data_IF_438515296992
#
_entry.id   IF_438515296992
#
_cell.length_a   1.000
_cell.length_b   1.000
_cell.length_c   1.000
_cell.angle_alpha   90.00
_cell.angle_beta   90.00
_cell.angle_gamma   90.00
#
_symmetry.space_group_name_H-M   'P 1'
#
loop_
_entity.id
_entity.type
_entity.pdbx_description
1 polymer ?
#
# COMPACT_ATOMS: atom_id res chain seq x y z
N UNK A 1 -14.05 -16.07 5.73
CA UNK A 1 -12.69 -17.06 5.33
C UNK A 1 -11.21 -15.71 5.74
N UNK A 2 -10.83 -15.97 6.78
CA UNK A 2 -9.61 -14.97 6.98
C UNK A 2 -8.50 -15.28 6.20
N UNK A 3 -7.38 -14.45 5.93
CA UNK A 3 -6.17 -14.94 5.34
C UNK A 3 -5.51 -13.55 6.57
N UNK A 4 -4.39 -13.64 6.93
CA UNK A 4 -2.93 -12.91 7.66
C UNK A 4 -1.85 -13.14 6.75
N UNK A 5 -0.79 -12.25 6.48
CA UNK A 5 0.52 -12.01 6.18
C UNK A 5 0.90 -11.13 6.27
N UNK A 6 2.43 -10.80 6.74
CA UNK A 6 3.54 -9.72 6.82
C UNK A 6 4.20 -9.67 6.00
N UNK A 7 4.83 -8.99 5.80
CA UNK A 7 6.17 -8.75 4.54
C UNK A 7 7.05 -7.42 5.13
N UNK A 8 8.46 -7.34 4.79
CA UNK A 8 9.21 -6.73 5.33
C UNK A 8 10.74 -6.17 4.57
N UNK A 9 10.89 -4.96 4.31
CA UNK A 9 11.99 -4.66 3.97
C UNK A 9 12.67 -3.76 4.52
N UNK A 10 14.03 -3.91 4.09
CA UNK A 10 15.15 -2.76 5.03
C UNK A 10 15.51 -2.19 3.63
N UNK A 11 15.44 -0.49 4.12
CA UNK A 11 16.05 0.24 2.96
C UNK A 11 17.11 1.09 4.13
N UNK A 12 18.15 1.59 2.62
CA UNK A 12 19.26 2.51 3.10
C UNK A 12 18.67 4.02 3.50
N UNK A 13 17.67 4.42 4.01
CA UNK A 13 17.29 5.84 4.24
C UNK A 13 16.53 5.83 5.50
N UNK A 14 16.38 6.90 5.94
CA UNK A 14 15.60 7.61 7.08
C UNK A 14 14.27 6.84 7.55
N UNK A 15 13.98 6.53 8.38
CA UNK A 15 12.18 6.58 8.56
C UNK A 15 11.70 7.86 7.75
N UNK A 16 11.98 9.05 8.29
CA UNK A 16 11.69 10.31 7.35
C UNK A 16 11.96 10.34 6.16
N UNK A 17 12.85 9.86 5.58
CA UNK A 17 13.12 10.18 3.91
C UNK A 17 11.96 8.70 3.56
N UNK A 18 12.00 7.33 3.99
CA UNK A 18 10.71 6.44 3.67
C UNK A 18 9.40 7.28 3.87
N UNK A 19 9.27 7.77 4.80
CA UNK A 19 7.64 8.49 4.85
C UNK A 19 7.75 9.62 4.06
N UNK A 20 8.15 10.63 3.66
CA UNK A 20 8.24 11.45 2.35
C UNK A 20 7.98 10.85 0.97
N UNK A 21 9.01 10.06 1.10
CA UNK A 21 9.10 9.04 -0.58
C UNK A 21 7.72 8.40 -0.53
N UNK A 22 6.89 7.81 0.28
CA UNK A 22 5.52 7.02 0.25
C UNK A 22 4.65 7.84 0.34
N UNK A 23 4.71 9.15 1.06
CA UNK A 23 3.32 10.31 0.97
C UNK A 23 3.63 11.37 0.24
N UNK A 24 4.69 11.27 -0.94
CA UNK A 24 4.85 12.40 -2.09
C UNK A 24 4.12 12.35 -3.20
N UNK A 25 3.28 13.33 -3.67
CA UNK A 25 2.73 13.51 -4.74
C UNK A 25 2.96 12.56 -5.97
N UNK A 26 4.08 13.43 -6.47
CA UNK A 26 4.92 12.54 -7.07
C UNK A 26 5.59 11.07 -7.28
N UNK A 27 5.62 10.76 -6.62
CA UNK A 27 6.04 8.75 -6.16
C UNK A 27 4.83 8.12 -5.91
N UNK A 28 3.73 8.92 -5.83
CA UNK A 28 2.15 8.09 -5.62
C UNK A 28 1.86 7.91 -6.92
N UNK A 29 1.94 9.02 -8.23
CA UNK A 29 1.56 8.97 -9.13
C UNK A 29 2.44 8.39 -10.49
N UNK A 30 3.21 8.42 -10.22
CA UNK A 30 4.55 7.95 -10.84
C UNK A 30 4.91 6.01 -10.37
N UNK A 31 4.14 5.68 -8.84
CA UNK A 31 3.99 4.35 -9.02
C UNK A 31 2.69 3.74 -9.83
N UNK A 32 1.66 4.53 -9.76
CA UNK A 32 0.63 3.84 -10.33
C UNK A 32 0.56 4.01 -11.78
N UNK A 33 1.69 4.83 -12.19
CA UNK A 33 1.86 4.69 -14.00
C UNK A 33 2.12 3.35 -14.18
N UNK A 34 3.87 3.46 -13.31
CA UNK A 34 4.74 2.10 -13.34
C UNK A 34 3.95 0.82 -13.25
N UNK A 35 2.91 0.85 -12.39
CA UNK A 35 2.38 -0.28 -12.07
C UNK A 35 0.77 -0.41 -12.92
N UNK A 36 0.97 0.27 -14.03
CA UNK A 36 -0.07 0.24 -14.79
C UNK A 36 -1.43 0.26 -14.28
N UNK A 37 -1.72 1.23 -13.05
CA UNK A 37 -3.09 1.68 -12.62
C UNK A 37 -3.93 2.25 -12.66
N UNK A 38 -4.83 2.19 -13.96
CA UNK A 38 -6.04 2.38 -14.38
C UNK A 38 -7.40 3.21 -13.85
N UNK A 39 -7.47 4.52 -14.22
CA UNK A 39 -8.60 5.38 -13.48
C UNK A 39 -8.31 5.62 -12.48
N UNK A 40 -6.23 5.68 -12.30
CA UNK A 40 -6.00 6.25 -10.87
C UNK A 40 -6.38 7.59 -10.35
N UNK A 41 -6.64 7.97 -9.14
CA UNK A 41 -7.10 9.38 -8.51
C UNK A 41 -6.37 9.32 -7.04
N UNK A 42 -5.74 10.63 -6.49
CA UNK A 42 -5.77 11.03 -5.34
C UNK A 42 -6.79 11.68 -4.81
N UNK A 43 -7.66 11.26 -4.19
CA UNK A 43 -8.58 12.20 -3.22
C UNK A 43 -8.44 12.76 -2.38
N UNK A 44 -7.58 12.23 -1.76
CA UNK A 44 -6.75 13.19 0.00
C UNK A 44 -5.84 12.83 0.21
N UNK A 45 -4.97 14.05 0.64
CA UNK A 45 -3.22 13.90 0.44
C UNK A 45 -2.81 15.06 1.60
N UNK A 46 -3.20 14.69 3.17
CA UNK A 46 -2.95 15.79 3.75
C UNK A 46 -2.37 15.64 5.07
N UNK A 47 -1.43 16.43 5.43
CA UNK A 47 -0.90 16.34 6.78
C UNK A 47 -1.58 17.59 7.61
N UNK A 48 -1.67 16.93 8.87
CA UNK A 48 -1.97 18.19 9.36
C UNK A 48 -1.37 17.76 11.38
N UNK A 49 -0.90 18.54 11.77
CA UNK A 49 -0.56 18.08 13.62
C UNK A 49 0.47 17.42 13.76
N UNK A 50 1.24 16.79 12.15
CA UNK A 50 1.94 15.58 12.12
C UNK A 50 1.76 14.32 11.65
N UNK A 51 0.32 14.10 12.12
CA UNK A 51 -0.90 13.04 11.57
C UNK A 51 -0.94 12.93 9.52
N UNK A 52 -0.87 12.26 8.88
CA UNK A 52 -1.20 12.07 7.58
C UNK A 52 -2.38 11.00 7.49
N UNK A 53 -2.77 11.69 6.13
CA UNK A 53 -3.99 11.12 5.45
C UNK A 53 -4.01 11.23 4.19
N UNK A 54 -3.27 9.98 3.47
CA UNK A 54 -3.46 9.49 2.05
C UNK A 54 -5.33 8.41 1.36
N UNK A 55 -6.09 9.07 0.60
CA UNK A 55 -6.71 8.28 -0.16
C UNK A 55 -6.71 8.19 -1.79
N UNK A 56 -6.43 7.46 -1.74
CA UNK A 56 -6.38 6.91 -3.67
C UNK A 56 -7.47 5.99 -4.08
N UNK A 57 -7.93 6.03 -5.10
CA UNK A 57 -9.06 5.42 -5.95
C UNK A 57 -8.11 5.07 -7.10
N UNK A 58 -8.92 3.84 -7.75
CA UNK A 58 -8.35 3.28 -8.95
C UNK A 58 -9.35 2.05 -9.48
N UNK A 59 -9.17 1.72 -10.57
CA UNK A 59 -9.84 0.10 -10.91
C UNK A 59 -9.49 -0.75 -10.66
N UNK A 60 -10.11 -2.14 -9.83
CA UNK A 60 -9.61 -2.94 -9.15
C UNK A 60 -9.21 -4.09 -9.96
N UNK A 61 -9.02 -3.82 -11.65
CA UNK A 61 -8.84 -5.21 -12.33
C UNK A 61 -7.52 -6.01 -12.00
N UNK A 62 -6.80 -6.24 -11.15
CA UNK A 62 -6.02 -7.09 -10.73
C UNK A 62 -6.10 -7.82 -9.28
N UNK A 63 -6.98 -7.71 -8.74
CA UNK A 63 -7.06 -7.97 -7.36
C UNK A 63 -7.90 -9.01 -7.09
N UNK A 64 -8.73 -9.22 -8.09
CA UNK A 64 -9.73 -10.42 -8.55
C UNK A 64 -9.57 -10.83 -9.90
N UNK A 65 -9.88 -12.60 -9.98
CA UNK A 65 -10.31 -12.82 -10.99
C UNK A 65 -11.27 -12.57 -11.22
N UNK A 66 -11.37 -12.08 -12.54
CA UNK A 66 -12.58 -11.34 -13.39
C UNK A 66 -13.45 -12.50 -13.62
N UNK A 67 -14.29 -13.05 -12.51
CA UNK A 67 -15.38 -13.86 -12.86
C UNK A 67 -16.19 -12.23 -13.18
N UNK A 68 -16.70 -12.76 -15.03
CA UNK A 68 -16.88 -12.03 -15.88
C UNK A 68 -18.62 -12.03 -15.64
N UNK A 69 -18.96 -11.45 -14.36
CA UNK A 69 -20.18 -11.16 -13.91
C UNK A 69 -20.34 -9.16 -14.01
N UNK A 70 -20.83 -8.86 -14.73
CA UNK A 70 -21.24 -7.61 -14.49
C UNK A 70 -20.51 -6.70 -15.63
N UNK A 71 -20.28 -6.58 -16.50
CA UNK A 71 -19.30 -5.53 -17.58
C UNK A 71 -19.04 -3.67 -16.76
N UNK A 72 -19.23 -3.89 -15.84
CA UNK A 72 -18.71 -2.47 -14.65
C UNK A 72 -17.06 -2.69 -14.27
N UNK A 73 -16.44 -1.61 -15.03
CA UNK A 73 -15.30 -1.31 -14.15
C UNK A 73 -15.31 -1.36 -12.61
N UNK A 74 -14.98 -2.81 -12.01
CA UNK A 74 -14.82 -2.31 -10.71
C UNK A 74 -13.85 -1.34 -9.92
N UNK A 75 -13.89 -0.76 -8.78
CA UNK A 75 -13.55 0.54 -8.43
C UNK A 75 -12.72 -0.23 -7.12
N UNK A 76 -11.82 0.92 -6.52
CA UNK A 76 -10.94 0.28 -5.22
C UNK A 76 -10.75 1.57 -4.73
N UNK A 77 -10.89 1.81 -3.59
CA UNK A 77 -10.57 2.48 -2.72
C UNK A 77 -9.64 2.46 -1.95
N UNK A 78 -8.52 2.86 -1.27
CA UNK A 78 -6.88 2.45 -0.74
C UNK A 78 -7.09 3.84 0.28
N UNK A 79 -7.26 3.41 1.09
CA UNK A 79 -7.17 4.48 1.99
C UNK A 79 -5.66 4.54 3.35
N UNK A 80 -4.55 4.75 3.68
CA UNK A 80 -4.29 5.22 4.51
C UNK A 80 -4.18 6.03 5.54
N UNK A 81 -3.66 5.79 6.58
CA UNK A 81 -3.45 6.82 8.34
C UNK A 81 -2.10 6.39 8.35
N UNK A 82 -1.72 7.74 8.97
CA UNK A 82 -0.30 7.67 9.70
C UNK A 82 -0.10 8.45 10.51
N UNK A 83 0.10 8.18 12.02
CA UNK A 83 0.28 8.71 13.19
C UNK A 83 1.66 9.49 13.30
N UNK A 84 1.56 10.30 14.23
CA UNK A 84 2.30 11.30 14.42
C UNK A 84 4.16 10.44 14.74
N UNK A 85 5.22 11.11 14.23
CA UNK A 85 6.15 10.14 14.11
C UNK A 85 6.74 10.32 15.45
N UNK A 86 7.28 9.17 16.25
CA UNK A 86 8.10 8.96 17.19
C UNK A 86 9.08 9.88 17.11
N UNK A 87 10.32 9.63 18.13
CA UNK A 87 11.21 10.56 18.33
C UNK A 87 12.45 10.59 17.64
N UNK A 88 12.33 8.91 17.29
CA UNK A 88 13.24 8.27 16.41
C UNK A 88 12.62 8.74 14.75
N UNK A 89 12.18 9.25 14.33
CA UNK A 89 11.37 9.35 13.61
C UNK A 89 10.68 7.96 12.56
N UNK A 90 10.65 7.47 13.50
CA UNK A 90 9.62 6.14 12.91
C UNK A 90 8.36 6.22 12.97
N UNK A 91 7.36 5.50 12.16
CA UNK A 91 5.93 6.09 12.17
C UNK A 91 5.04 5.04 12.13
N UNK A 92 3.79 4.40 12.65
CA UNK A 92 2.95 3.33 12.30
C UNK A 92 1.71 4.03 11.56
N UNK A 93 1.27 3.55 10.62
CA UNK A 93 0.14 3.99 9.79
C UNK A 93 -0.84 2.50 9.95
N UNK A 94 -2.39 2.83 9.82
CA UNK A 94 -2.85 1.91 9.22
C UNK A 94 -3.99 2.10 7.64
N UNK A 95 -3.98 0.90 7.11
CA UNK A 95 -4.51 1.22 5.92
C UNK A 95 -5.53 0.05 5.57
N UNK A 96 -6.79 0.72 4.69
CA UNK A 96 -7.88 -0.13 4.41
C UNK A 96 -8.01 -0.15 2.80
N UNK A 97 -8.81 -1.01 2.51
CA UNK A 97 -8.84 -1.13 1.48
C UNK A 97 -10.63 -1.69 1.03
N UNK A 98 -11.00 -0.88 -0.01
CA UNK A 98 -12.95 -1.29 -0.08
C UNK A 98 -13.11 -1.79 -1.67
N UNK A 99 -13.47 -2.67 -2.09
CA UNK A 99 -13.67 -3.32 -3.13
C UNK A 99 -15.04 -2.74 -3.63
N UNK A 100 -15.25 -1.67 -4.70
CA UNK A 100 -16.48 -1.35 -5.00
C UNK A 100 -17.60 -2.63 -5.27
N UNK A 101 -17.17 -3.58 -6.61
CA UNK A 101 -17.68 -4.52 -6.85
C UNK A 101 -17.69 -5.95 -6.27
N UNK A 102 -17.49 -5.59 -4.60
CA UNK A 102 -16.96 -7.28 -3.60
C UNK A 102 -17.25 -6.38 -2.29
N UNK A 103 -18.24 -5.88 -1.91
CA UNK A 103 -18.47 -5.32 -0.77
C UNK A 103 -18.33 -6.35 0.64
N UNK A 104 -18.26 -7.79 0.02
CA UNK A 104 -17.83 -8.84 1.17
C UNK A 104 -16.11 -9.08 1.28
N UNK A 105 -15.45 -7.75 0.42
CA UNK A 105 -14.05 -8.47 0.92
C UNK A 105 -13.49 -7.33 1.43
N UNK A 106 -13.16 -7.55 2.62
CA UNK A 106 -12.31 -6.77 3.71
C UNK A 106 -11.13 -7.15 3.62
N UNK A 107 -10.29 -5.82 3.39
CA UNK A 107 -8.43 -5.75 3.56
C UNK A 107 -8.46 -4.40 4.26
N UNK A 108 -7.94 -4.71 5.65
CA UNK A 108 -7.49 -3.85 6.67
C UNK A 108 -5.65 -3.97 6.74
N UNK A 109 -4.91 -3.67 7.29
CA UNK A 109 -3.47 -3.71 7.84
C UNK A 109 -2.75 -2.46 8.54
N UNK A 110 -1.88 -2.78 8.53
CA UNK A 110 -0.95 -2.48 9.27
C UNK A 110 0.43 -1.93 8.52
N UNK A 111 0.96 -0.81 8.60
CA UNK A 111 2.26 -0.81 8.05
C UNK A 111 3.33 0.30 9.06
N UNK A 112 4.30 -0.01 8.60
CA UNK A 112 5.22 0.47 10.11
C UNK A 112 6.53 1.08 9.67
N UNK A 113 6.89 2.09 9.96
CA UNK A 113 8.67 2.27 9.64
C UNK A 113 9.51 2.49 10.74
N UNK A 114 10.09 1.61 11.14
CA UNK A 114 10.68 0.75 11.98
C UNK A 114 12.36 1.32 11.99
N UNK A 115 13.24 2.20 12.32
CA UNK A 115 14.50 2.56 12.18
C UNK A 115 15.49 1.08 12.46
N UNK A 116 16.47 1.16 11.73
CA UNK A 116 17.49 0.36 11.52
C UNK A 116 18.36 0.89 11.63
N UNK A 117 19.61 0.61 12.82
CA UNK A 117 21.02 1.16 13.31
C UNK A 117 20.63 3.24 12.73
N UNK A 118 21.92 3.63 12.59
CA UNK A 118 22.07 5.57 12.35
C UNK A 118 21.17 5.78 11.08
N UNK A 119 21.06 5.16 10.28
CA UNK A 119 20.49 5.60 8.80
C UNK A 119 19.34 4.75 7.99
N UNK A 120 19.12 3.39 8.64
CA UNK A 120 18.76 2.44 8.14
C UNK A 120 16.56 2.83 8.61
N UNK A 121 15.78 2.12 7.69
CA UNK A 121 14.98 1.89 8.01
C UNK A 121 14.33 0.39 7.09
N UNK A 122 13.49 -0.14 8.40
CA UNK A 122 12.70 -1.15 7.88
C UNK A 122 11.03 -1.02 7.56
N UNK A 123 10.53 -1.57 6.69
CA UNK A 123 8.87 -1.19 6.37
C UNK A 123 8.48 -2.48 6.80
N UNK A 124 7.58 -2.85 7.43
CA UNK A 124 7.00 -3.54 7.47
C UNK A 124 5.21 -3.52 7.56
N UNK A 125 5.04 -4.53 6.71
CA UNK A 125 3.42 -4.40 6.43
C UNK A 125 2.93 -5.55 6.88
N UNK A 126 1.81 -5.52 7.60
CA UNK A 126 0.78 -6.59 7.80
C UNK A 126 -0.09 -6.38 7.65
N UNK A 127 -1.23 -7.76 6.79
CA UNK A 127 -2.42 -7.57 6.04
C UNK A 127 -3.89 -8.28 6.81
N UNK A 128 -4.32 -7.85 7.03
CA UNK A 128 -5.77 -9.01 7.14
C UNK A 128 -6.97 -8.70 6.17
N UNK A 129 -7.01 -9.96 5.66
CA UNK A 129 -7.81 -9.97 4.50
C UNK A 129 -9.27 -10.64 5.22
N UNK A 130 -10.08 -10.19 5.15
CA UNK A 130 -11.81 -10.89 5.26
C UNK A 130 -12.72 -11.16 4.26
N UNK A 131 -13.52 -12.14 4.26
CA UNK A 131 -13.68 -12.75 2.72
C UNK A 131 -15.59 -13.04 3.65
N UNK A 132 -16.47 -11.99 3.26
CA UNK A 132 -17.78 -12.90 3.78
C UNK A 132 -18.61 -13.24 3.09
N UNK A 133 -19.84 -13.91 3.64
CA UNK A 133 -20.50 -15.12 2.19
C UNK A 133 -19.91 -16.36 1.56
N UNK A 134 -20.85 -16.79 0.68
CA UNK A 134 -20.62 -17.61 -0.10
C UNK A 134 -19.46 -17.88 -0.81
N UNK A 135 -18.94 -16.50 -1.48
CA UNK A 135 -17.75 -16.44 -2.11
C UNK A 135 -16.56 -16.55 -1.12
N UNK A 136 -16.63 -16.79 0.50
CA UNK A 136 -15.51 -17.09 1.00
C UNK A 136 -14.64 -18.28 1.22
N UNK A 137 -15.24 -19.40 0.49
CA UNK A 137 -14.69 -20.70 0.42
C UNK A 137 -13.49 -20.83 -0.49
N UNK A 138 -13.22 -20.15 -1.63
CA UNK A 138 -12.38 -20.49 -2.52
C UNK A 138 -10.95 -19.14 -3.05
N UNK A 139 -12.08 -18.16 -2.43
CA UNK A 139 -11.01 -16.83 -3.47
C UNK A 139 -10.11 -16.22 -2.67
N UNK A 140 -10.02 -16.61 -1.81
CA UNK A 140 -8.99 -15.82 -0.28
C UNK A 140 -7.49 -15.99 -0.39
N UNK A 141 -7.64 -16.79 -0.72
CA UNK A 141 -5.67 -17.08 -0.78
C UNK A 141 -5.22 -16.93 -2.19
N UNK A 142 -6.07 -16.87 -3.27
CA UNK A 142 -5.77 -16.35 -4.34
C UNK A 142 -5.46 -14.59 -4.33
N UNK A 143 -6.77 -13.85 -3.80
CA UNK A 143 -6.69 -12.73 -3.56
C UNK A 143 -5.31 -11.86 -2.35
N UNK A 144 -5.06 -12.75 -1.37
CA UNK A 144 -4.03 -12.49 -0.67
C UNK A 144 -3.09 -13.00 -0.84
N UNK A 145 -2.34 -13.74 -1.98
CA UNK A 145 -1.31 -13.88 -2.79
C UNK A 145 -1.15 -12.81 -3.80
N UNK A 146 -2.45 -12.25 -4.30
CA UNK A 146 -2.18 -11.64 -5.51
C UNK A 146 -1.96 -9.94 -4.79
N UNK A 147 -2.53 -9.46 -3.28
CA UNK A 147 -1.68 -8.69 -2.53
C UNK A 147 -0.65 -9.02 -2.56
N UNK A 148 0.18 -9.33 -2.36
CA UNK A 148 1.44 -10.05 -1.55
C UNK A 148 2.60 -9.91 -2.76
N UNK A 149 1.92 -10.33 -3.82
CA UNK A 149 2.82 -10.17 -5.27
C UNK A 149 2.53 -8.36 -5.77
N UNK A 150 1.55 -7.78 -5.51
CA UNK A 150 1.87 -6.50 -5.68
C UNK A 150 2.41 -5.78 -4.94
N UNK A 151 2.37 -5.85 -3.52
CA UNK A 151 2.99 -5.25 -2.79
C UNK A 151 4.48 -5.42 -2.70
N UNK A 152 4.96 -6.60 -3.04
CA UNK A 152 6.59 -6.67 -3.96
C UNK A 152 7.07 -5.99 -4.98
N UNK A 153 6.18 -5.46 -6.10
CA UNK A 153 6.07 -5.09 -7.25
C UNK A 153 6.19 -3.24 -6.50
N UNK A 154 5.36 -3.17 -5.36
CA UNK A 154 5.58 -2.07 -4.86
C UNK A 154 7.04 -1.38 -4.11
N UNK A 155 8.10 -2.16 -3.54
CA UNK A 155 8.61 -2.75 -3.30
C UNK A 155 10.13 -2.78 -4.24
N UNK A 156 9.97 -3.44 -5.33
CA UNK A 156 10.70 -2.74 -6.28
C UNK A 156 10.99 -1.49 -6.90
N UNK A 157 9.54 -0.74 -7.12
CA UNK A 157 9.32 0.32 -7.70
C UNK A 157 10.29 1.81 -6.87
N UNK A 158 10.01 1.02 -5.58
CA UNK A 158 10.40 2.16 -4.39
C UNK A 158 12.03 2.13 -4.31
N UNK A 159 12.42 0.54 -4.22
CA UNK A 159 13.97 0.33 -4.56
C UNK A 159 14.49 1.44 -6.03
N UNK A 160 13.73 1.48 -6.78
CA UNK A 160 14.30 1.64 -8.28
C UNK A 160 14.01 3.26 -8.62
N UNK A 161 12.81 4.04 -7.71
CA UNK A 161 12.66 5.41 -6.86
C UNK A 161 14.09 5.77 -6.42
N UNK A 162 14.18 5.40 -5.75
CA UNK A 162 15.15 5.65 -4.47
C UNK A 162 16.18 5.55 -5.15
N UNK A 163 17.35 4.88 -5.66
CA UNK A 163 18.16 5.32 -6.36
C UNK A 163 18.56 5.99 -7.29
N UNK A 164 17.19 6.65 -7.90
CA UNK A 164 17.25 7.68 -8.79
C UNK A 164 17.52 9.31 -7.96
N UNK A 165 16.92 9.02 -7.14
CA UNK A 165 17.15 10.11 -6.12
C UNK A 165 18.16 10.77 -5.25
N UNK A 166 19.51 9.73 -5.45
CA UNK A 166 20.40 9.45 -4.89
C UNK A 166 21.42 9.78 -6.63
N UNK A 167 22.10 11.32 -6.15
CA UNK A 167 22.68 11.43 -7.52
C UNK A 167 24.11 10.49 -7.19
N UNK A 168 24.36 9.92 -8.39
CA UNK A 168 25.64 9.15 -8.46
C UNK A 168 26.78 10.48 -7.50
N UNK A 169 27.41 9.92 -6.46
CA UNK A 169 28.23 10.89 -5.42
C UNK A 169 28.10 10.27 -4.01
N UNK A 170 28.31 9.28 -3.69
CA UNK A 170 29.55 8.64 -2.59
C UNK A 170 30.26 7.95 -3.65
#
# INVERSE_FOLDING_TARGET
MSAQFELGWVYGVSPVVMFRTMTRLEHITEKARHLGYEDFRVLELRERAGVFRKVTERQASEIMPARRFFGGKSMMTEAHFWEQPAWNGGRVGAYKVELHSAPQVEIVGQVALEPTGTVGTRLRCAVQLETHGRFGRKGGPEVAESLRVRMEEEHLFRLQWLERQVPYGM
#
